data_IF_184051219554
#
_entry.id   IF_184051219554
#
_cell.length_a   1.000
_cell.length_b   1.000
_cell.length_c   1.000
_cell.angle_alpha   90.00
_cell.angle_beta   90.00
_cell.angle_gamma   90.00
#
_symmetry.space_group_name_H-M   'P 1'
#
loop_
_entity.id
_entity.type
_entity.pdbx_description
1 polymer ?
#
# COMPACT_ATOMS: atom_id res chain seq x y z
N UNK A 1 -9.37 27.63 -8.33
CA UNK A 1 -10.47 26.55 -7.84
C UNK A 1 -11.60 26.98 -7.90
N UNK A 2 -12.17 27.88 -8.46
CA UNK A 2 -13.62 28.35 -8.19
C UNK A 2 -14.82 27.18 -8.58
N UNK A 3 -14.31 26.35 -9.63
CA UNK A 3 -15.10 25.05 -9.93
C UNK A 3 -15.27 24.75 -8.67
N UNK A 4 -14.26 24.07 -8.00
CA UNK A 4 -14.36 22.86 -6.54
C UNK A 4 -15.11 23.39 -5.43
N UNK A 5 -14.78 24.90 -5.32
CA UNK A 5 -15.91 25.61 -3.98
C UNK A 5 -17.17 25.61 -4.45
N UNK A 6 -17.57 25.31 -5.68
CA UNK A 6 -19.19 25.62 -5.81
C UNK A 6 -19.85 24.18 -5.68
N UNK A 7 -18.68 23.02 -5.91
CA UNK A 7 -18.91 21.42 -6.15
C UNK A 7 -18.91 21.01 -4.81
N UNK A 8 -18.42 21.39 -4.13
CA UNK A 8 -18.22 21.21 -2.37
C UNK A 8 -19.38 20.72 -1.97
N UNK A 9 -20.63 21.30 -1.40
CA UNK A 9 -21.40 21.18 -0.86
C UNK A 9 -22.36 20.18 -1.75
N UNK A 10 -22.54 19.47 -3.10
CA UNK A 10 -22.82 18.96 -3.62
C UNK A 10 -22.20 17.23 -3.76
N UNK A 11 -21.03 17.24 -3.34
CA UNK A 11 -20.55 16.05 -3.63
C UNK A 11 -20.83 15.28 -1.85
N UNK A 12 -20.67 14.15 -2.51
CA UNK A 12 -21.09 12.80 -1.41
C UNK A 12 -20.35 13.23 -0.25
N UNK A 13 -20.59 12.93 1.17
CA UNK A 13 -18.98 12.61 1.87
C UNK A 13 -18.47 11.10 1.23
N UNK A 14 -17.40 12.24 1.24
CA UNK A 14 -16.15 10.58 0.74
C UNK A 14 -16.03 9.62 2.02
N UNK A 15 -16.51 8.67 1.61
CA UNK A 15 -16.28 7.59 3.06
C UNK A 15 -15.28 7.39 3.45
N UNK A 16 -15.32 7.67 4.49
CA UNK A 16 -13.55 7.56 5.25
C UNK A 16 -13.03 6.22 4.78
N UNK A 17 -11.56 5.97 4.24
CA UNK A 17 -10.83 5.01 3.67
C UNK A 17 -11.39 4.10 4.41
N UNK A 18 -12.21 3.24 4.52
CA UNK A 18 -12.02 2.11 5.18
C UNK A 18 -11.41 1.10 5.43
N UNK A 19 -10.79 0.85 6.45
CA UNK A 19 -9.51 -0.58 6.29
C UNK A 19 -9.60 -1.48 5.97
N UNK A 20 -8.99 -2.16 5.10
CA UNK A 20 -9.16 -3.30 4.40
C UNK A 20 -9.89 -4.43 5.17
N UNK A 21 -11.31 -5.08 4.66
CA UNK A 21 -11.73 -6.15 5.23
C UNK A 21 -10.48 -7.32 5.79
N UNK A 22 -10.41 -8.12 6.71
CA UNK A 22 -9.70 -8.84 7.58
C UNK A 22 -9.21 -10.25 6.08
N UNK A 23 -8.23 -10.14 5.60
CA UNK A 23 -7.66 -10.89 4.83
C UNK A 23 -7.58 -10.37 3.26
N UNK A 24 -8.38 -8.97 3.27
CA UNK A 24 -7.97 -8.23 2.06
C UNK A 24 -6.89 -7.66 2.16
N UNK A 25 -5.98 -7.12 1.44
CA UNK A 25 -4.80 -5.96 0.73
C UNK A 25 -5.33 -5.38 -0.36
N UNK A 26 -5.25 -3.82 0.51
CA UNK A 26 -5.71 -2.84 -0.63
C UNK A 26 -4.21 -2.13 -1.39
N UNK A 27 -4.32 -2.21 -2.96
CA UNK A 27 -2.93 -1.60 -3.38
C UNK A 27 -3.60 -0.21 -3.91
N UNK A 28 -2.88 1.11 -4.08
CA UNK A 28 -3.33 2.42 -4.11
C UNK A 28 -2.50 2.92 -4.86
N UNK A 29 -2.38 3.51 -6.32
CA UNK A 29 -1.12 4.05 -6.72
C UNK A 29 -1.16 5.50 -6.50
N UNK A 30 0.32 5.84 -6.17
CA UNK A 30 0.48 7.88 -5.79
C UNK A 30 0.51 8.16 -7.59
N UNK A 31 0.83 9.57 -7.50
CA UNK A 31 1.45 10.33 -8.55
C UNK A 31 2.59 10.20 -9.03
N UNK A 32 3.50 9.25 -8.66
CA UNK A 32 4.69 8.73 -8.74
C UNK A 32 4.64 7.76 -8.99
N UNK A 33 5.66 7.24 -10.84
CA UNK A 33 5.45 6.51 -11.89
C UNK A 33 4.93 4.84 -11.33
N UNK A 34 5.93 4.50 -9.86
CA UNK A 34 5.97 3.23 -9.49
C UNK A 34 5.28 3.10 -7.68
N UNK A 35 5.98 4.21 -7.94
CA UNK A 35 4.65 4.14 -5.69
C UNK A 35 3.25 3.87 -5.49
N UNK A 36 3.64 2.88 -4.59
CA UNK A 36 1.96 2.06 -4.38
C UNK A 36 1.96 2.24 -3.13
N UNK A 37 0.74 2.65 -2.15
CA UNK A 37 0.36 2.65 -0.68
C UNK A 37 -0.41 1.30 -0.53
N UNK A 38 0.64 0.74 0.22
CA UNK A 38 0.09 -1.10 -0.11
C UNK A 38 -0.82 -0.87 2.01
N UNK A 39 -2.10 -1.10 1.73
CA UNK A 39 -2.99 -1.67 3.22
C UNK A 39 -3.12 -3.15 3.22
N UNK A 40 -2.84 -2.93 4.82
CA UNK A 40 -3.24 -4.64 5.41
C UNK A 40 -3.83 -4.66 6.48
N UNK A 41 -4.63 -4.97 7.37
CA UNK A 41 -4.73 -5.30 8.68
C UNK A 41 -4.73 -4.26 9.48
N UNK A 42 -5.01 -2.84 8.83
CA UNK A 42 -4.80 -1.96 9.85
C UNK A 42 -3.22 -1.35 9.72
N UNK A 43 -2.25 -1.73 8.62
CA UNK A 43 -1.09 -1.41 8.46
C UNK A 43 -1.11 -0.63 7.23
N UNK A 44 0.05 -0.02 6.81
CA UNK A 44 -0.31 0.84 5.61
C UNK A 44 1.47 0.80 5.44
N UNK A 45 1.81 0.81 3.99
CA UNK A 45 3.35 0.75 3.92
C UNK A 45 3.91 0.77 2.53
N UNK A 46 4.58 2.07 2.02
CA UNK A 46 5.03 1.85 0.63
C UNK A 46 5.74 0.61 -0.19
N UNK A 47 5.57 0.61 -1.13
CA UNK A 47 6.37 -0.42 -2.22
C UNK A 47 6.50 0.44 -3.35
N UNK A 48 7.87 -0.07 -4.28
CA UNK A 48 8.47 1.82 -5.25
C UNK A 48 9.50 0.32 -5.61
N UNK A 49 9.68 1.13 -6.59
CA UNK A 49 10.96 0.67 -7.64
C UNK A 49 11.91 1.07 -7.25
N UNK A 50 13.34 0.96 -7.73
CA UNK A 50 14.22 1.59 -7.18
C UNK A 50 14.79 2.53 -8.18
N UNK A 51 15.60 3.10 -8.07
CA UNK A 51 15.88 4.68 -9.25
C UNK A 51 16.73 4.11 -10.54
N UNK A 52 16.95 3.36 -10.72
CA UNK A 52 17.53 2.31 -11.42
C UNK A 52 17.16 2.17 -12.44
N UNK A 53 15.30 1.65 -12.45
CA UNK A 53 14.65 1.11 -13.35
C UNK A 53 13.58 2.37 -13.18
N UNK A 54 13.31 3.67 -12.85
CA UNK A 54 13.15 4.94 -12.85
C UNK A 54 11.74 4.82 -12.06
N UNK A 55 11.83 4.02 -10.51
CA UNK A 55 10.88 4.38 -9.54
C UNK A 55 11.61 5.33 -8.82
N UNK A 56 11.13 5.91 -7.49
CA UNK A 56 11.59 6.56 -6.59
C UNK A 56 12.12 6.37 -5.24
N UNK A 57 12.57 4.67 -5.06
CA UNK A 57 13.23 4.50 -3.82
C UNK A 57 12.87 4.85 -3.01
N UNK A 58 11.62 5.07 -2.63
CA UNK A 58 10.96 5.20 -1.14
C UNK A 58 10.19 3.97 -0.40
N UNK A 59 10.29 3.00 -1.02
CA UNK A 59 10.21 1.74 -0.17
C UNK A 59 10.18 0.39 -0.89
N UNK A 60 10.42 -0.81 -0.38
CA UNK A 60 10.88 -2.10 -1.11
C UNK A 60 10.02 -1.98 -2.06
N UNK A 61 10.61 -2.89 -3.31
CA UNK A 61 9.93 -3.53 -4.37
C UNK A 61 9.37 -4.30 -4.06
N UNK A 62 8.40 -4.71 -5.18
CA UNK A 62 7.27 -5.95 -5.28
C UNK A 62 8.07 -7.69 -4.72
N UNK A 63 9.52 -7.26 -5.57
CA UNK A 63 10.06 -8.88 -5.26
C UNK A 63 10.19 -9.09 -4.20
N UNK A 64 11.00 -7.37 -2.99
CA UNK A 64 11.74 -8.05 -1.96
C UNK A 64 10.04 -8.36 -0.98
N UNK A 65 9.30 -7.42 -1.11
CA UNK A 65 7.94 -7.48 -0.18
C UNK A 65 7.34 -9.66 -0.02
N UNK A 66 7.57 -9.67 -2.07
CA UNK A 66 7.36 -11.23 -1.69
C UNK A 66 8.13 -12.14 -1.35
N UNK A 67 9.12 -12.02 -1.15
CA UNK A 67 10.33 -12.58 -0.18
C UNK A 67 10.24 -12.43 0.77
N UNK A 68 9.82 -10.98 1.23
CA UNK A 68 9.37 -11.24 3.37
C UNK A 68 8.41 -12.20 2.79
N UNK A 69 7.34 -11.82 2.83
CA UNK A 69 6.40 -12.17 2.86
C UNK A 69 6.43 -14.07 3.35
N UNK A 70 7.50 -14.63 2.20
CA UNK A 70 7.45 -15.96 2.27
C UNK A 70 8.55 -16.27 3.25
N UNK A 71 9.76 -15.64 3.47
CA UNK A 71 10.77 -15.29 4.49
C UNK A 71 9.75 -15.74 6.02
N UNK A 72 8.73 -14.73 6.23
CA UNK A 72 7.94 -14.58 7.46
C UNK A 72 7.20 -15.73 7.92
N UNK A 73 6.75 -16.11 6.85
CA UNK A 73 5.47 -17.38 6.88
C UNK A 73 6.04 -18.63 7.52
N UNK A 74 7.51 -18.76 6.87
CA UNK A 74 8.89 -19.83 6.99
C UNK A 74 9.33 -19.33 8.62
N UNK A 75 9.69 -18.30 9.03
CA UNK A 75 10.01 -18.18 10.30
C UNK A 75 9.02 -17.91 11.29
N UNK A 76 7.79 -17.97 11.14
CA UNK A 76 7.05 -18.34 11.79
C UNK A 76 6.61 -19.89 12.10
N UNK A 77 6.72 -20.30 10.88
CA UNK A 77 6.66 -22.07 11.37
C UNK A 77 7.66 -22.90 11.92
N UNK A 78 8.67 -22.40 11.84
CA UNK A 78 9.79 -22.69 12.43
C UNK A 78 9.83 -22.15 14.35
N UNK A 79 8.85 -20.97 14.54
CA UNK A 79 9.02 -20.67 15.92
C UNK A 79 8.18 -21.54 16.67
N UNK A 80 7.19 -22.18 15.50
CA UNK A 80 5.80 -23.08 16.28
C UNK A 80 6.14 -24.73 16.45
N UNK A 81 7.32 -24.93 16.16
CA UNK A 81 8.11 -26.25 15.56
C UNK A 81 9.42 -26.22 16.83
N UNK A 82 10.22 -25.10 17.19
CA UNK A 82 11.33 -25.11 17.82
C UNK A 82 10.33 -25.18 19.23
#
# INVERSE_FOLDING_TARGET
AIIAAWVEPYLPPVPASEAPAEGCVRVTSTDAKFTTIVESSGHSFLADEPLKVGGTDLGPTPYDLLLSALGTCTAMTIKLVA
#
